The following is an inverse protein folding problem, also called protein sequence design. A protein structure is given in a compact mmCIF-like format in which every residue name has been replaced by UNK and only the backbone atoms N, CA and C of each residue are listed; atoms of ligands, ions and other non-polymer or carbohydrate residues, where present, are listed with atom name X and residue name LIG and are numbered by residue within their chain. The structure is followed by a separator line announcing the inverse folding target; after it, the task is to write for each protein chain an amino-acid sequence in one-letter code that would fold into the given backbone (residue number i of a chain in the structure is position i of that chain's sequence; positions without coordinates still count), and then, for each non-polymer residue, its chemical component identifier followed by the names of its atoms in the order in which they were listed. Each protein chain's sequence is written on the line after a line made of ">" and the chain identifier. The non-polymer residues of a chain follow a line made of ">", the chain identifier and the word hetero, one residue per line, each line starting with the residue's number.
data_IF_618635360628
#
_entry.id   IF_618635360628
#
_cell.length_a   1.000
_cell.length_b   1.000
_cell.length_c   1.000
_cell.angle_alpha   90.00
_cell.angle_beta   90.00
_cell.angle_gamma   90.00
#
_symmetry.space_group_name_H-M   'P 1'
#
loop_
_entity.id
_entity.type
_entity.pdbx_description
1 polymer ?
#
# COMPACT_ATOMS: atom_id res chain seq x y z
N UNK A 1 -13.36 6.55 -2.26
CA UNK A 1 -12.77 7.38 -2.71
C UNK A 1 -11.48 6.16 -3.80
N UNK A 2 -11.36 5.94 -4.98
CA UNK A 2 -10.60 4.99 -5.90
C UNK A 2 -9.26 5.60 -5.34
N UNK A 3 -8.32 4.81 -5.40
CA UNK A 3 -6.96 5.50 -5.28
C UNK A 3 -6.28 6.39 -6.38
N UNK A 4 -5.97 7.35 -6.89
CA UNK A 4 -5.72 7.95 -8.33
C UNK A 4 -4.14 7.28 -8.77
N UNK A 5 -3.90 7.28 -9.91
CA UNK A 5 -2.80 7.28 -10.44
C UNK A 5 -2.62 7.55 -11.78
N UNK A 6 -1.36 7.68 -11.81
CA UNK A 6 -1.28 8.75 -13.49
C UNK A 6 0.32 8.38 -14.08
N UNK A 7 0.23 8.34 -14.85
CA UNK A 7 1.24 7.61 -15.91
C UNK A 7 1.26 6.27 -16.25
N UNK A 8 1.88 5.62 -17.11
CA UNK A 8 1.91 4.36 -17.14
C UNK A 8 3.45 4.24 -17.77
N UNK A 9 4.53 3.50 -17.33
CA UNK A 9 5.50 2.55 -17.56
C UNK A 9 6.30 2.39 -16.48
N UNK A 10 7.82 2.72 -16.91
CA UNK A 10 9.19 2.39 -16.44
C UNK A 10 9.57 3.30 -15.46
N UNK A 11 8.78 4.50 -15.12
CA UNK A 11 9.00 5.71 -14.37
C UNK A 11 8.28 5.27 -12.89
N UNK A 12 8.60 5.35 -12.01
CA UNK A 12 7.38 5.71 -11.20
C UNK A 12 6.03 6.65 -11.29
N UNK A 13 4.75 5.83 -11.24
CA UNK A 13 3.76 6.68 -11.56
C UNK A 13 3.57 7.73 -10.33
N UNK A 14 3.03 8.61 -11.55
CA UNK A 14 2.71 10.17 -10.81
C UNK A 14 1.29 10.41 -10.31
N UNK A 15 0.80 11.31 -9.26
CA UNK A 15 -0.50 11.43 -9.02
C UNK A 15 -0.50 11.27 -7.38
N UNK A 16 -1.70 11.29 -6.94
CA UNK A 16 -1.78 11.34 -5.51
C UNK A 16 -1.96 9.73 -4.28
N UNK A 17 -1.90 9.23 -5.44
CA UNK A 17 -1.39 7.32 -4.78
C UNK A 17 -0.22 7.58 -3.81
N UNK A 18 0.81 8.09 -3.68
CA UNK A 18 1.98 7.67 -2.83
C UNK A 18 1.30 8.54 -1.82
N UNK A 19 1.12 9.79 -1.99
CA UNK A 19 0.36 10.65 -0.60
C UNK A 19 -0.80 10.00 0.33
N UNK A 20 -1.73 9.39 -0.54
CA UNK A 20 -2.78 8.53 0.12
C UNK A 20 -2.40 7.43 0.80
N UNK A 21 -1.60 6.84 0.24
CA UNK A 21 -0.87 5.64 1.02
C UNK A 21 -0.05 6.21 2.36
N UNK A 22 0.87 7.13 2.21
CA UNK A 22 1.66 7.69 3.35
C UNK A 22 0.64 8.32 4.39
N UNK A 23 -0.22 9.13 4.09
CA UNK A 23 -1.80 9.26 4.88
C UNK A 23 -2.15 8.43 5.70
N UNK A 24 -2.13 7.09 4.93
CA UNK A 24 -2.88 6.32 5.60
C UNK A 24 -2.15 5.35 6.30
N UNK A 25 -0.85 5.04 6.22
CA UNK A 25 -0.16 4.34 7.02
C UNK A 25 0.19 4.97 8.66
N UNK A 26 0.24 6.47 8.24
CA UNK A 26 0.80 7.28 9.13
C UNK A 26 -0.39 7.67 10.10
N UNK A 27 -1.86 7.84 9.62
CA UNK A 27 -2.71 7.84 10.89
C UNK A 27 -3.19 6.35 11.33
N UNK A 28 -2.61 5.67 10.76
CA UNK A 28 -2.73 3.96 11.40
C UNK A 28 -2.20 3.71 12.53
N UNK A 29 -0.35 4.24 12.04
CA UNK A 29 0.43 4.34 13.07
C UNK A 29 0.01 4.74 13.86
N UNK A 30 -0.72 6.36 13.93
CA UNK A 30 -0.68 7.54 15.41
C UNK A 30 -2.06 6.74 16.05
N UNK A 31 -2.86 6.09 15.61
CA UNK A 31 -4.61 5.44 15.77
C UNK A 31 -3.99 4.14 16.83
N UNK A 32 -2.89 3.97 16.23
CA UNK A 32 -2.25 2.60 17.15
C UNK A 32 -0.90 2.61 17.27
N UNK A 33 -0.75 3.39 18.78
CA UNK A 33 1.01 3.49 19.24
C UNK A 33 1.46 2.01 19.19
N UNK A 34 2.95 1.34 18.91
CA UNK A 34 2.87 -0.04 19.53
C UNK A 34 2.60 -0.97 18.43
N UNK A 35 1.77 -0.92 18.01
CA UNK A 35 0.99 -1.64 17.01
C UNK A 35 2.01 -2.37 15.73
N UNK A 36 1.65 -3.45 15.25
CA UNK A 36 2.17 -3.84 14.12
C UNK A 36 1.33 -3.47 12.94
N UNK A 37 1.84 -2.58 11.79
CA UNK A 37 0.66 -1.95 10.79
C UNK A 37 1.83 -3.52 9.99
N UNK A 38 0.36 -3.91 8.79
CA UNK A 38 0.94 -4.54 7.79
C UNK A 38 -0.37 -3.79 7.15
N UNK A 39 0.04 -4.41 5.69
CA UNK A 39 -1.18 -4.00 4.56
C UNK A 39 -1.71 -5.36 3.73
N UNK A 40 -2.54 -5.25 3.07
CA UNK A 40 -3.13 -6.33 2.09
C UNK A 40 -3.60 -5.44 0.85
N UNK A 41 -3.39 -6.35 -0.07
CA UNK A 41 -3.55 -5.51 -1.65
C UNK A 41 -4.36 -6.50 -2.18
N UNK A 42 -5.67 -6.17 -2.40
CA UNK A 42 -6.84 -6.67 -3.08
C UNK A 42 -6.69 -7.08 -4.33
N UNK A 43 -6.92 -8.04 -4.49
CA UNK A 43 -6.29 -8.53 -6.00
C UNK A 43 -6.66 -8.56 -7.40
N UNK A 44 -8.36 -7.54 -7.20
CA UNK A 44 -8.78 -7.30 -8.48
C UNK A 44 -9.28 -5.83 -8.43
N UNK A 45 -8.59 -4.76 -7.37
CA UNK A 45 -8.32 -3.18 -7.48
C UNK A 45 -7.47 -2.73 -8.39
N UNK A 46 -6.67 -3.58 -8.42
CA UNK A 46 -4.64 -2.70 -9.13
C UNK A 46 -4.68 -4.03 -10.68
N UNK A 47 -4.38 -3.01 -11.19
CA UNK A 47 -3.25 -3.20 -12.35
C UNK A 47 -1.87 -3.98 -11.99
N UNK A 48 -1.20 -4.63 -12.74
CA UNK A 48 0.22 -4.87 -12.05
C UNK A 48 1.38 -4.43 -11.72
N UNK A 49 1.13 -3.04 -12.55
CA UNK A 49 2.02 -2.07 -12.18
C UNK A 49 2.01 -1.15 -11.10
N UNK A 50 0.29 -0.87 -11.01
CA UNK A 50 -0.25 -0.35 -9.49
C UNK A 50 0.60 -0.88 -8.59
N UNK A 51 0.46 -2.46 -8.48
CA UNK A 51 0.51 -3.20 -7.30
C UNK A 51 1.81 -3.16 -7.23
N UNK A 52 3.01 -3.08 -7.89
CA UNK A 52 4.37 -3.08 -7.91
C UNK A 52 4.73 -1.77 -7.07
N UNK A 53 4.07 -0.56 -7.98
CA UNK A 53 4.38 0.52 -7.10
C UNK A 53 4.07 0.85 -5.98
N UNK A 54 2.48 0.08 -5.11
CA UNK A 54 2.31 -0.02 -3.87
C UNK A 54 3.19 -1.33 -3.30
N UNK A 55 4.01 -1.77 -3.53
CA UNK A 55 4.43 -3.00 -2.98
C UNK A 55 5.95 -2.26 -2.48
N UNK A 56 6.40 -1.13 -3.91
CA UNK A 56 7.84 -0.76 -3.65
C UNK A 56 7.51 0.12 -2.38
N UNK A 57 6.60 1.33 -2.04
CA UNK A 57 6.35 2.22 -0.96
C UNK A 57 5.86 1.62 -0.11
N UNK A 58 5.18 0.79 -0.04
CA UNK A 58 5.53 -0.04 1.59
C UNK A 58 6.40 -0.70 2.27
N UNK A 59 7.65 -1.04 1.27
CA UNK A 59 8.64 -1.51 1.52
C UNK A 59 9.19 -0.07 1.99
N UNK A 60 9.44 0.71 1.70
CA UNK A 60 10.10 1.90 1.99
C UNK A 60 9.48 2.52 2.87
N UNK A 61 8.29 2.16 3.33
CA UNK A 61 7.85 2.58 4.72
C UNK A 61 7.81 1.57 5.76
N UNK A 62 8.36 0.92 5.86
CA UNK A 62 8.62 -0.82 6.71
C UNK A 62 6.93 -1.34 7.03
N UNK A 63 6.63 -0.98 6.06
CA UNK A 63 5.10 -1.68 6.15
C UNK A 63 4.88 -3.30 5.32
N UNK A 64 5.10 -4.49 5.63
CA UNK A 64 4.63 -5.48 5.34
C UNK A 64 3.38 -6.07 4.22
N UNK A 65 3.97 -6.48 3.10
CA UNK A 65 2.75 -6.93 2.38
C UNK A 65 2.10 -8.24 2.40
N UNK A 66 1.02 -8.31 3.28
CA UNK A 66 0.50 -9.35 3.55
C UNK A 66 -0.59 -10.75 2.80
N UNK A 67 -0.61 -11.22 2.28
CA UNK A 67 -1.77 -12.42 1.45
C UNK A 67 -2.99 -12.63 2.48
N UNK A 68 -3.85 -13.07 1.96
CA UNK A 68 -5.38 -13.59 2.82
C UNK A 68 -5.17 -14.85 3.47
N UNK A 69 -4.01 -15.28 2.99
CA UNK A 69 -3.94 -16.37 3.82
C UNK A 69 -2.95 -16.52 5.03
N UNK A 70 -2.38 -15.74 4.85
CA UNK A 70 -0.75 -15.24 5.64
C UNK A 70 -1.38 -14.34 7.11
N UNK A 71 -2.77 -13.74 6.91
CA UNK A 71 -3.76 -13.08 8.12
C UNK A 71 -4.58 -13.71 8.87
N UNK A 72 -4.68 -14.97 8.18
CA UNK A 72 -5.99 -15.42 9.05
C UNK A 72 -5.02 -16.28 10.24
N UNK A 73 -3.71 -16.88 9.87
CA UNK A 73 -3.17 -17.49 10.71
C UNK A 73 -2.87 -16.59 12.01
N UNK A 74 -3.22 -17.29 13.13
CA UNK A 74 -2.72 -16.94 14.29
C UNK A 74 -1.18 -17.26 14.55
#
# INVERSE_FOLDING_TARGET
>A
YAIVFEGQGKSPPSGPWEHSVRTAVDSTRAAFPGGHVFAHLDRKSFKGWQRQALSSLLSELDVPVRRGKEILLP
#
